data_IF_336840214224
#
_entry.id   IF_336840214224
#
_cell.length_a   1.000
_cell.length_b   1.000
_cell.length_c   1.000
_cell.angle_alpha   90.00
_cell.angle_beta   90.00
_cell.angle_gamma   90.00
#
_symmetry.space_group_name_H-M   'P 1'
#
loop_
_entity.id
_entity.type
_entity.pdbx_description
1 polymer ?
#
# COMPACT_ATOMS: atom_id res chain seq x y z
N UNK A 1 2.69 7.05 -4.49
CA UNK A 1 1.51 6.61 -4.00
C UNK A 1 1.72 6.33 -2.72
N UNK A 2 1.00 6.93 -1.23
CA UNK A 2 1.11 6.38 -0.12
C UNK A 2 0.22 5.25 0.20
N UNK A 3 0.50 4.47 1.21
CA UNK A 3 -0.12 3.65 2.10
C UNK A 3 0.06 4.03 3.99
N UNK A 4 -1.20 3.76 4.23
CA UNK A 4 -1.52 4.13 5.40
C UNK A 4 -1.81 2.37 5.91
N UNK A 5 -0.96 2.10 7.32
CA UNK A 5 -1.45 1.21 8.17
C UNK A 5 -1.93 1.34 9.60
N UNK A 6 -2.94 0.65 9.68
CA UNK A 6 -3.87 0.84 10.53
C UNK A 6 -2.74 0.66 12.22
N UNK A 7 -2.08 -0.21 11.55
CA UNK A 7 -1.27 -1.05 12.75
C UNK A 7 0.59 -0.67 12.61
N UNK A 8 0.97 0.62 12.63
CA UNK A 8 2.85 0.63 12.36
C UNK A 8 3.45 -0.54 13.16
N UNK A 9 3.18 -1.75 14.13
CA UNK A 9 4.00 -2.73 14.08
C UNK A 9 4.46 -3.76 12.96
N UNK A 10 3.05 -3.52 11.50
CA UNK A 10 3.41 -4.04 10.32
C UNK A 10 4.06 -3.56 9.32
N UNK A 11 4.60 -2.09 9.89
CA UNK A 11 5.39 -1.42 8.39
C UNK A 11 6.38 -1.87 7.52
N UNK A 12 7.36 -2.48 8.66
CA UNK A 12 8.31 -2.97 7.99
C UNK A 12 8.26 -4.55 7.12
N UNK A 13 6.51 -5.26 7.85
CA UNK A 13 6.52 -6.48 7.27
C UNK A 13 5.66 -6.07 6.00
N UNK A 14 5.14 -5.07 5.76
CA UNK A 14 4.40 -4.52 4.25
C UNK A 14 5.45 -4.36 3.46
N UNK A 15 5.78 -3.99 3.69
CA UNK A 15 6.82 -3.29 2.71
C UNK A 15 8.19 -4.59 2.30
N UNK A 16 8.52 -5.40 3.26
CA UNK A 16 8.95 -6.57 2.69
C UNK A 16 8.57 -7.67 1.86
N UNK A 17 6.93 -7.19 2.22
CA UNK A 17 5.81 -8.19 1.70
C UNK A 17 5.84 -7.61 -0.01
N UNK A 18 5.73 -6.29 -0.59
CA UNK A 18 5.30 -5.79 -1.41
C UNK A 18 6.80 -5.45 -2.15
N UNK A 19 7.88 -5.33 -1.44
CA UNK A 19 9.02 -5.79 -2.17
C UNK A 19 8.94 -7.12 -2.76
N UNK A 20 8.58 -8.14 -2.26
CA UNK A 20 9.13 -9.50 -2.47
C UNK A 20 7.95 -9.56 -3.66
N UNK A 21 7.45 -9.23 -3.97
CA UNK A 21 6.47 -9.10 -5.40
C UNK A 21 7.01 -8.23 -6.56
N UNK A 22 8.04 -7.46 -6.48
CA UNK A 22 8.71 -6.75 -7.17
C UNK A 22 8.29 -4.78 -7.01
N UNK A 23 7.65 -4.65 -5.84
CA UNK A 23 7.10 -3.50 -5.84
C UNK A 23 8.51 -3.06 -5.31
N UNK A 24 8.42 -1.38 -5.51
CA UNK A 24 9.36 -0.30 -4.28
C UNK A 24 9.12 -0.02 -3.48
N UNK A 25 8.71 -0.32 -2.62
CA UNK A 25 8.04 0.45 -0.89
C UNK A 25 9.37 0.63 -0.36
N UNK A 26 9.02 2.22 0.20
CA UNK A 26 9.67 2.87 1.09
C UNK A 26 9.19 3.16 2.36
N UNK A 27 9.81 3.05 3.20
CA UNK A 27 8.75 3.06 4.77
C UNK A 27 9.33 5.03 5.23
N UNK A 28 8.14 5.10 4.87
CA UNK A 28 8.20 6.48 4.89
C UNK A 28 8.22 6.98 6.48
N UNK A 29 7.44 6.30 7.78
CA UNK A 29 6.64 6.25 8.56
C UNK A 29 6.34 5.86 9.43
N UNK A 30 6.10 5.63 10.74
CA UNK A 30 5.50 4.39 11.59
C UNK A 30 3.84 4.35 10.65
N UNK A 31 3.70 3.10 10.08
CA UNK A 31 2.11 2.73 9.29
C UNK A 31 2.20 3.47 8.26
N UNK A 32 3.36 3.92 7.77
CA UNK A 32 3.40 4.77 6.32
C UNK A 32 4.18 4.11 5.09
N UNK A 33 3.66 3.66 3.97
CA UNK A 33 4.68 3.38 3.05
C UNK A 33 4.82 4.75 2.10
N UNK A 34 5.77 4.51 1.17
CA UNK A 34 5.70 4.82 0.04
C UNK A 34 5.67 4.25 -1.58
N UNK A 35 4.84 4.20 -2.44
CA UNK A 35 5.52 3.14 -3.16
C UNK A 35 5.57 3.99 -4.58
N UNK A 36 6.81 3.48 -5.15
CA UNK A 36 6.58 3.96 -6.38
C UNK A 36 6.04 2.90 -7.49
N UNK A 37 4.91 3.75 -8.05
CA UNK A 37 3.94 2.39 -8.49
C UNK A 37 3.94 3.34 -9.72
N UNK A 38 3.85 2.95 -11.14
CA UNK A 38 3.65 3.69 -12.37
C UNK A 38 1.95 4.11 -12.55
N UNK A 39 1.89 5.23 -12.85
CA UNK A 39 0.32 5.02 -13.59
C UNK A 39 -0.06 4.60 -14.26
N UNK A 40 -0.39 3.45 -14.60
CA UNK A 40 -0.78 2.60 -15.35
C UNK A 40 -1.79 1.92 -14.63
N UNK A 41 -3.24 1.75 -15.27
CA UNK A 41 -3.90 1.04 -15.04
C UNK A 41 -3.69 -0.47 -13.98
N UNK A 42 -3.06 -1.33 -14.70
CA UNK A 42 -2.31 -2.38 -14.76
C UNK A 42 -1.76 -2.35 -13.64
N UNK A 43 -1.20 -1.43 -12.89
CA UNK A 43 -0.50 -1.72 -11.80
C UNK A 43 -0.97 -0.95 -10.76
N UNK A 44 -1.81 -0.31 -10.72
CA UNK A 44 -3.18 -0.30 -9.90
C UNK A 44 -3.94 -1.52 -9.61
N UNK A 45 -3.98 -2.34 -10.45
CA UNK A 45 -5.43 -3.62 -10.63
C UNK A 45 -4.04 -4.56 -9.90
N UNK A 46 -2.65 -4.64 -10.10
CA UNK A 46 -2.05 -5.88 -9.35
C UNK A 46 -1.75 -5.36 -8.05
N UNK A 47 -1.79 -3.85 -7.41
CA UNK A 47 -1.46 -3.71 -6.07
C UNK A 47 -2.80 -3.87 -5.39
N UNK A 48 -4.09 -3.77 -6.20
CA UNK A 48 -5.26 -4.14 -5.52
C UNK A 48 -5.47 -5.74 -5.49
N UNK A 49 -4.75 -6.43 -5.80
CA UNK A 49 -4.82 -7.51 -5.87
C UNK A 49 -3.47 -8.03 -4.63
N UNK A 50 -2.67 -7.19 -4.34
CA UNK A 50 -1.78 -7.54 -3.54
C UNK A 50 -2.42 -7.18 -1.57
N UNK A 51 -3.15 -6.22 -1.94
CA UNK A 51 -3.45 -5.64 -0.69
C UNK A 51 -4.84 -6.57 -0.28
N UNK A 52 -5.12 -6.95 -1.06
CA UNK A 52 -6.27 -8.08 -0.89
C UNK A 52 -5.62 -9.58 0.05
N UNK A 53 -4.31 -9.65 -0.80
CA UNK A 53 -3.97 -10.93 -0.38
C UNK A 53 -3.28 -11.02 0.81
N UNK A 54 -3.02 -9.27 1.59
CA UNK A 54 -2.25 -8.97 2.57
C UNK A 54 -3.37 -8.69 3.80
N UNK A 55 -4.83 -8.47 3.05
CA UNK A 55 -5.45 -8.32 4.36
C UNK A 55 -6.42 -9.86 4.69
N UNK A 56 -5.62 -10.45 3.47
CA UNK A 56 -6.46 -12.00 4.16
C UNK A 56 -5.45 -12.86 5.05
N UNK A 57 -3.80 -12.43 4.76
CA UNK A 57 -2.87 -12.98 5.76
C UNK A 57 -2.78 -12.13 7.13
N UNK A 58 -3.07 -10.56 7.26
CA UNK A 58 -3.15 -9.93 7.98
C UNK A 58 -4.50 -9.28 8.33
N UNK A 59 -5.29 -9.85 9.03
CA UNK A 59 -6.54 -8.72 8.96
C UNK A 59 -6.60 -7.82 10.17
N UNK A 60 -5.81 -8.26 10.91
CA UNK A 60 -5.30 -7.16 11.87
C UNK A 60 -5.02 -5.69 11.43
N UNK A 61 -4.15 -5.75 10.51
CA UNK A 61 -2.96 -4.62 9.80
C UNK A 61 -3.97 -4.20 8.53
N UNK A 62 -4.98 -3.72 8.51
CA UNK A 62 -5.50 -2.70 7.32
C UNK A 62 -4.79 -1.51 6.74
N UNK A 63 -4.97 -1.96 5.49
CA UNK A 63 -4.45 -0.85 4.63
C UNK A 63 -5.16 0.01 3.78
N UNK A 64 -4.97 1.49 3.89
CA UNK A 64 -5.23 2.42 3.03
C UNK A 64 -4.71 3.05 2.18
N UNK A 65 -5.10 3.11 1.05
CA UNK A 65 -4.22 3.85 -0.15
C UNK A 65 -4.54 5.41 -0.05
N UNK A 66 -3.64 6.32 -0.02
CA UNK A 66 -3.55 7.63 0.64
C UNK A 66 -3.11 7.80 -0.84
N UNK A 67 -4.02 8.12 -2.14
CA UNK A 67 -3.80 9.02 -3.21
C UNK A 67 -4.40 10.79 -2.82
N UNK A 68 -3.47 11.72 -2.71
CA UNK A 68 -4.01 13.24 -2.31
C UNK A 68 -4.91 13.44 -3.19
N UNK A 69 -4.27 12.94 -4.88
CA UNK A 69 -4.96 13.57 -5.45
C UNK A 69 -6.69 12.74 -6.09
N UNK A 70 -6.76 11.47 -5.41
CA UNK A 70 -7.72 11.18 -5.83
C UNK A 70 -8.97 11.45 -5.46
N UNK A 71 -9.42 12.49 -4.49
CA UNK A 71 -10.59 12.67 -4.14
C UNK A 71 -10.68 13.76 -4.36
N UNK A 72 -10.39 14.48 -4.95
CA UNK A 72 -10.94 15.42 -5.46
C UNK A 72 -12.09 15.32 -5.98
N UNK A 73 -12.33 15.12 -6.22
CA UNK A 73 -13.88 14.58 -6.89
C UNK A 73 -14.68 15.07 -6.42
N UNK A 74 -15.28 14.26 -5.33
CA UNK A 74 -15.72 15.09 -5.45
C UNK A 74 -15.90 15.86 -5.43
N UNK A 75 -14.98 16.09 -5.65
CA UNK A 75 -15.64 17.58 -5.99
C UNK A 75 -16.93 17.62 -6.75
#
# INVERSE_FOLDING_TARGET
>A
MQLRLSDPNYTDRLANFLRSLGQTAIVAGPGQLELDVPTTSSSRVELGIYLRVWKVLYPDAEVQLDNGEDEAPGA
#
